data_IF_004473562108
#
_entry.id   IF_004473562108
#
_cell.length_a   1.000
_cell.length_b   1.000
_cell.length_c   1.000
_cell.angle_alpha   90.00
_cell.angle_beta   90.00
_cell.angle_gamma   90.00
#
_symmetry.space_group_name_H-M   'P 1'
#
loop_
_entity.id
_entity.type
_entity.pdbx_description
1 polymer ?
#
# COMPACT_ATOMS: atom_id res chain seq x y z
N UNK A 1 17.58 -6.80 17.90
CA UNK A 1 17.00 -5.20 17.41
C UNK A 1 17.12 -4.70 15.67
N UNK A 2 16.69 -4.88 14.75
CA UNK A 2 16.85 -4.52 13.69
C UNK A 2 15.91 -2.67 14.23
N UNK A 3 16.75 -1.51 13.91
CA UNK A 3 16.62 -0.12 13.93
C UNK A 3 15.99 -0.12 12.90
N UNK A 4 14.49 -0.71 12.48
CA UNK A 4 13.54 0.28 11.58
C UNK A 4 13.32 1.76 11.20
N UNK A 5 13.99 2.14 10.34
CA UNK A 5 13.24 3.51 10.05
C UNK A 5 12.34 3.50 10.02
N UNK A 6 11.08 4.27 10.19
CA UNK A 6 9.73 4.71 9.73
C UNK A 6 9.65 5.67 9.51
N UNK A 7 8.47 5.96 8.73
CA UNK A 7 8.03 8.01 8.34
C UNK A 7 7.10 8.15 9.14
N UNK A 8 7.04 8.94 9.73
CA UNK A 8 5.82 9.67 10.72
C UNK A 8 5.40 11.01 9.92
N UNK A 9 3.84 11.26 9.66
CA UNK A 9 3.43 11.76 9.18
C UNK A 9 3.19 13.08 10.44
N UNK A 10 3.74 14.04 10.25
CA UNK A 10 4.23 15.51 11.03
C UNK A 10 2.40 15.93 11.56
N UNK A 11 2.51 16.90 10.26
CA UNK A 11 1.05 18.03 10.44
C UNK A 11 0.91 17.97 8.98
N UNK A 12 -0.18 17.61 7.64
CA UNK A 12 0.01 18.04 6.99
C UNK A 12 -1.78 18.04 6.49
N UNK A 13 -2.08 18.77 5.04
CA UNK A 13 -3.25 18.98 4.58
C UNK A 13 -3.13 18.00 3.32
N UNK A 14 -2.07 17.47 2.71
CA UNK A 14 -1.76 16.62 1.77
C UNK A 14 -0.93 15.58 2.04
N UNK A 15 -1.33 14.38 1.81
CA UNK A 15 -0.48 13.04 2.26
C UNK A 15 -0.88 12.40 0.72
N UNK A 16 0.24 11.98 -0.04
CA UNK A 16 0.86 11.40 -1.28
C UNK A 16 1.90 10.83 -0.43
N UNK A 17 1.47 9.29 -0.80
CA UNK A 17 3.05 8.19 -0.59
C UNK A 17 3.15 7.17 -1.93
N UNK A 18 3.83 7.08 -2.56
CA UNK A 18 4.33 6.45 -4.15
C UNK A 18 5.61 5.44 -3.60
N UNK A 19 4.98 3.83 -4.17
CA UNK A 19 6.36 3.04 -4.20
C UNK A 19 6.27 2.57 -6.09
N UNK A 20 7.33 1.95 -6.36
CA UNK A 20 7.08 1.20 -7.52
C UNK A 20 8.19 0.30 -7.34
N UNK A 21 7.77 -0.78 -8.44
CA UNK A 21 8.34 -1.97 -8.38
C UNK A 21 8.39 -2.23 -9.89
N UNK A 22 9.90 -2.97 -10.35
CA UNK A 22 9.80 -3.89 -11.50
C UNK A 22 8.95 -5.08 -11.58
N UNK A 23 8.40 -5.66 -12.77
CA UNK A 23 7.76 -6.95 -12.40
C UNK A 23 8.92 -7.73 -12.54
N UNK A 24 9.90 -7.38 -13.42
CA UNK A 24 11.35 -8.73 -13.61
C UNK A 24 12.16 -8.14 -12.03
N UNK A 25 11.61 -7.67 -11.25
CA UNK A 25 12.10 -7.88 -9.72
C UNK A 25 11.48 -9.11 -9.06
N UNK A 26 10.27 -9.65 -9.80
CA UNK A 26 9.44 -10.41 -8.92
C UNK A 26 9.27 -12.32 -9.44
N UNK A 27 9.01 -13.19 -8.75
CA UNK A 27 9.25 -14.17 -9.55
C UNK A 27 7.53 -14.45 -10.53
N UNK A 28 8.34 -15.04 -11.48
CA UNK A 28 7.12 -15.38 -12.99
C UNK A 28 5.68 -16.17 -12.56
N UNK A 29 4.73 -16.28 -13.23
CA UNK A 29 3.78 -17.03 -13.04
C UNK A 29 3.37 -17.54 -11.56
N UNK A 30 3.37 -16.25 -10.82
CA UNK A 30 3.28 -15.98 -9.01
C UNK A 30 1.97 -14.68 -8.86
N UNK A 31 1.54 -15.30 -8.30
CA UNK A 31 0.41 -13.87 -7.78
C UNK A 31 0.87 -13.21 -6.40
N UNK A 32 0.78 -11.87 -6.37
CA UNK A 32 1.47 -10.87 -5.48
C UNK A 32 0.29 -10.33 -4.62
N UNK A 33 0.51 -10.03 -3.59
CA UNK A 33 -0.58 -8.69 -2.69
C UNK A 33 0.50 -8.08 -2.76
N UNK A 34 0.10 -6.44 -2.21
CA UNK A 34 0.68 -5.24 -2.12
C UNK A 34 -0.21 -5.13 -1.02
N UNK A 35 1.00 -5.09 0.49
CA UNK A 35 -0.24 -4.07 1.41
C UNK A 35 0.74 -3.01 1.86
N UNK A 36 0.30 -1.95 2.63
CA UNK A 36 0.90 -1.11 3.66
C UNK A 36 1.27 -1.44 4.89
N UNK A 37 1.87 -1.47 5.73
CA UNK A 37 2.56 -1.63 7.37
C UNK A 37 1.80 -0.01 7.99
N UNK A 38 1.33 0.51 8.37
CA UNK A 38 1.11 1.44 8.81
C UNK A 38 -0.01 1.41 10.26
N UNK A 39 0.74 2.46 11.16
CA UNK A 39 0.38 2.54 12.62
C UNK A 39 -0.34 4.19 13.26
N UNK A 40 -1.53 4.36 13.33
CA UNK A 40 -2.14 5.66 13.74
C UNK A 40 -1.86 5.65 15.04
N UNK A 41 -1.12 6.88 15.92
CA UNK A 41 -0.36 7.18 17.25
C UNK A 41 -1.46 7.44 17.70
N UNK A 42 -1.68 7.44 19.48
CA UNK A 42 -2.61 8.05 19.82
C UNK A 42 -3.29 8.93 19.62
N UNK A 43 -2.87 10.01 19.57
CA UNK A 43 -2.77 11.14 19.46
C UNK A 43 -3.64 11.50 17.52
N UNK A 44 -3.34 11.01 16.91
CA UNK A 44 -3.39 10.85 15.54
C UNK A 44 -5.15 11.51 15.47
N UNK A 45 -5.26 12.54 14.40
CA UNK A 45 -6.29 13.53 14.25
C UNK A 45 -6.21 13.99 12.75
N UNK A 46 -8.29 14.18 11.83
CA UNK A 46 -7.87 14.28 10.72
C UNK A 46 -8.33 13.08 9.99
N UNK A 47 -8.19 12.26 10.26
CA UNK A 47 -8.49 10.31 9.51
C UNK A 47 -10.03 10.47 9.45
N UNK A 48 -11.38 11.31 8.91
CA UNK A 48 -12.50 11.39 8.71
C UNK A 48 -12.84 10.90 7.92
N UNK A 49 -11.95 11.48 7.03
CA UNK A 49 -12.03 11.15 5.36
C UNK A 49 -11.20 9.73 4.82
N UNK A 50 -11.75 8.90 4.17
CA UNK A 50 -10.97 7.48 3.86
C UNK A 50 -9.40 8.44 2.75
N UNK A 51 -8.93 7.39 3.07
CA UNK A 51 -7.26 7.29 2.62
C UNK A 51 -8.01 6.71 1.22
N UNK A 52 -6.91 6.84 -0.10
CA UNK A 52 -7.06 5.94 -1.32
C UNK A 52 -5.43 5.28 -1.63
N UNK A 53 -6.26 3.58 -1.77
CA UNK A 53 -5.32 2.89 -2.33
C UNK A 53 -5.22 2.27 -3.63
N UNK A 54 -4.19 2.54 -4.63
CA UNK A 54 -4.31 2.49 -5.91
C UNK A 54 -3.12 1.42 -6.39
N UNK A 55 -3.56 0.46 -6.89
CA UNK A 55 -2.49 -0.41 -7.64
C UNK A 55 -2.42 -0.30 -9.07
N UNK A 56 -1.53 0.66 -9.99
CA UNK A 56 -0.96 0.41 -11.12
C UNK A 56 -0.30 -1.03 -11.74
N UNK A 57 -0.71 -1.14 -12.67
CA UNK A 57 -0.03 -1.92 -13.63
C UNK A 57 0.50 -1.98 -15.01
N UNK A 58 1.35 -2.65 -15.24
CA UNK A 58 2.21 -2.04 -16.40
C UNK A 58 1.04 -2.47 -17.71
N UNK A 59 0.74 -3.03 -18.11
CA UNK A 59 -0.79 -3.26 -18.59
C UNK A 59 -1.74 -2.47 -18.81
N UNK A 60 -1.64 -1.27 -17.77
CA UNK A 60 -2.81 -0.08 -17.80
C UNK A 60 -3.90 -0.62 -16.93
N UNK A 61 -4.05 -1.61 -16.19
CA UNK A 61 -4.91 -1.93 -14.93
C UNK A 61 -4.53 -1.13 -13.89
N UNK A 62 -6.07 -1.09 -13.36
CA UNK A 62 -5.66 0.12 -12.29
C UNK A 62 -7.12 -0.58 -11.59
N UNK A 63 -6.02 -0.67 -10.18
CA UNK A 63 -6.93 -1.46 -8.99
C UNK A 63 -6.82 0.38 -8.07
N UNK A 64 -8.16 0.59 -7.64
CA UNK A 64 -8.38 1.78 -6.61
C UNK A 64 -9.75 1.20 -5.58
N UNK A 65 -8.94 1.70 -4.48
CA UNK A 65 -10.39 1.40 -3.22
C UNK A 65 -10.02 2.40 -1.88
N UNK A 66 -10.77 2.54 -1.55
CA UNK A 66 -10.85 3.47 -0.23
C UNK A 66 -11.12 2.93 1.19
N UNK A 67 -10.40 3.18 2.24
CA UNK A 67 -10.18 2.53 3.16
C UNK A 67 -10.19 3.82 4.68
N UNK A 68 -11.19 3.41 5.48
CA UNK A 68 -11.69 4.41 6.54
C UNK A 68 -10.54 4.45 7.50
N UNK A 69 -9.44 5.15 7.62
CA UNK A 69 -8.37 5.09 9.28
C UNK A 69 -8.88 5.33 10.36
N UNK A 70 -10.47 6.09 10.35
CA UNK A 70 -11.04 6.52 11.60
C UNK A 70 -10.97 5.24 12.59
N UNK A 71 -11.92 4.00 11.67
CA UNK A 71 -12.16 3.23 12.38
C UNK A 71 -11.26 2.32 12.41
N UNK A 72 -9.88 2.47 12.52
CA UNK A 72 -9.15 1.64 12.86
C UNK A 72 -7.81 1.84 14.23
N UNK A 73 -7.77 0.45 14.65
CA UNK A 73 -6.79 0.83 15.82
C UNK A 73 -5.88 1.68 15.89
N UNK A 74 -5.97 2.65 17.27
CA UNK A 74 -4.78 3.37 17.21
C UNK A 74 -3.80 2.36 18.64
N UNK A 75 -2.60 3.04 17.89
CA UNK A 75 -0.92 2.33 18.65
C UNK A 75 -0.53 1.37 18.44
N UNK A 76 -1.29 0.69 17.70
CA UNK A 76 -1.34 -0.92 17.12
C UNK A 76 -0.93 -0.74 14.98
N UNK A 77 -0.07 -1.76 14.67
CA UNK A 77 0.54 -1.64 13.44
C UNK A 77 -0.58 -2.60 12.62
N UNK A 78 -1.01 -2.11 11.61
CA UNK A 78 -2.34 -2.49 10.76
C UNK A 78 -1.38 -2.56 9.16
N UNK A 79 -1.99 -3.55 8.52
CA UNK A 79 -1.88 -3.63 6.91
C UNK A 79 -3.13 -3.25 6.05
N UNK A 80 -2.49 -2.08 5.63
CA UNK A 80 -3.61 -1.57 4.34
C UNK A 80 -3.62 -2.41 3.24
N UNK A 81 -4.35 -3.49 2.67
CA UNK A 81 -4.15 -4.28 1.67
C UNK A 81 -4.42 -2.89 0.29
N UNK A 82 -3.43 -3.10 -0.43
CA UNK A 82 -3.98 -2.27 -1.99
C UNK A 82 -4.54 -2.57 -2.96
N UNK A 83 -3.82 -4.12 -3.52
CA UNK A 83 -4.45 -4.82 -4.07
C UNK A 83 -3.39 -5.91 -4.29
N UNK A 84 -4.13 -6.93 -5.78
CA UNK A 84 -3.53 -8.42 -5.82
C UNK A 84 -3.20 -7.62 -7.58
N UNK A 85 -1.97 -8.80 -7.68
CA UNK A 85 -2.05 -9.15 -9.37
C UNK A 85 -1.02 -10.33 -9.33
N UNK A 86 -1.27 -10.81 -10.83
CA UNK A 86 -0.40 -11.85 -11.40
C UNK A 86 0.62 -11.30 -12.01
N UNK A 87 2.08 -12.13 -11.65
CA UNK A 87 3.33 -11.33 -12.94
C UNK A 87 3.17 -12.86 -13.73
N UNK A 88 3.65 -12.28 -15.10
CA UNK A 88 2.97 -13.07 -16.23
C UNK A 88 4.27 -14.18 -16.46
N UNK A 89 3.26 -15.38 -16.50
CA UNK A 89 4.30 -16.37 -16.99
C UNK A 89 5.39 -16.36 -17.47
N UNK A 90 5.50 -15.73 -18.69
CA UNK A 90 7.27 -15.38 -19.31
C UNK A 90 7.85 -14.24 -18.62
N UNK A 91 9.46 -13.88 -17.99
CA UNK A 91 9.59 -12.73 -17.97
C UNK A 91 9.68 -11.48 -18.81
N UNK A 92 9.29 -11.95 -20.45
CA UNK A 92 9.75 -11.53 -21.17
C UNK A 92 8.42 -10.77 -21.56
N UNK A 93 6.73 -11.37 -21.30
CA UNK A 93 5.78 -11.20 -21.61
C UNK A 93 5.30 -9.69 -21.35
N UNK A 94 5.68 -9.47 -19.64
CA UNK A 94 5.42 -7.86 -19.43
C UNK A 94 6.68 -7.31 -18.59
N UNK A 95 7.05 -5.71 -19.97
CA UNK A 95 8.26 -5.10 -19.11
C UNK A 95 7.60 -3.87 -18.48
N UNK A 96 7.82 -4.17 -17.31
CA UNK A 96 7.20 -2.27 -16.61
C UNK A 96 7.41 -2.50 -14.92
N UNK A 97 6.60 -1.19 -14.48
CA UNK A 97 6.70 -1.16 -12.91
C UNK A 97 5.19 -1.03 -12.50
N UNK A 98 5.08 -2.41 -11.76
CA UNK A 98 3.77 -2.16 -11.02
C UNK A 98 4.12 -0.75 -9.69
N UNK A 99 2.73 0.00 -9.89
CA UNK A 99 3.02 0.95 -9.01
C UNK A 99 1.67 1.22 -7.72
N UNK A 100 2.09 1.54 -6.57
CA UNK A 100 1.26 0.84 -5.27
C UNK A 100 0.92 2.46 -4.31
N UNK A 101 0.05 3.09 -4.98
CA UNK A 101 0.06 4.37 -4.37
C UNK A 101 -1.12 4.31 -2.83
N UNK A 102 -0.71 5.10 -2.04
CA UNK A 102 -1.41 5.58 -1.06
C UNK A 102 -1.49 7.41 -0.31
N UNK A 103 -2.77 7.44 -1.09
CA UNK A 103 -2.85 8.76 -0.69
C UNK A 103 -4.47 9.60 -0.16
N UNK A 104 -4.22 10.77 -0.01
CA UNK A 104 -5.44 11.47 0.49
C UNK A 104 -5.54 13.06 0.18
N UNK A 105 -5.42 13.58 -0.43
CA UNK A 105 -5.74 14.96 -1.10
C UNK A 105 -6.88 16.24 -0.64
N UNK A 106 -7.41 15.55 0.24
CA UNK A 106 -8.06 16.31 1.30
C UNK A 106 -7.52 17.50 1.87
N UNK A 107 -8.10 18.68 2.05
CA UNK A 107 -7.89 20.01 2.45
C UNK A 107 -7.94 20.03 3.60
N UNK A 108 -8.29 18.88 4.27
CA UNK A 108 -8.39 19.33 6.14
C UNK A 108 -7.07 18.37 6.74
N UNK A 109 -6.69 18.94 7.62
CA UNK A 109 -5.04 19.14 8.12
C UNK A 109 -5.42 17.53 8.91
N UNK A 110 -4.16 16.57 8.89
CA UNK A 110 -4.21 15.28 8.95
C UNK A 110 -3.14 15.27 10.06
N UNK A 111 -2.52 14.01 11.00
CA UNK A 111 -1.74 13.92 12.14
C UNK A 111 -1.49 12.77 12.13
N UNK A 112 -0.17 12.41 12.66
CA UNK A 112 -0.27 11.25 13.87
C UNK A 112 -0.38 9.47 13.07
N UNK A 113 0.07 9.59 11.80
CA UNK A 113 0.28 8.12 10.74
C UNK A 113 1.77 8.02 11.03
N UNK A 114 1.75 6.36 11.03
CA UNK A 114 3.17 6.47 10.51
C UNK A 114 2.89 5.24 9.36
N UNK A 115 4.06 5.26 8.43
CA UNK A 115 4.10 4.12 7.65
C UNK A 115 5.73 3.70 7.78
N UNK A 116 5.66 1.98 8.25
CA UNK A 116 6.64 0.87 8.39
C UNK A 116 7.34 0.80 6.93
N UNK A 117 6.24 0.91 6.03
CA UNK A 117 6.66 0.44 4.36
C UNK A 117 5.86 -0.04 3.93
N UNK A 118 5.75 -0.87 2.25
CA UNK A 118 4.98 -1.64 1.95
C UNK A 118 6.29 -2.79 1.42
N UNK A 119 4.95 -3.79 1.68
CA UNK A 119 5.12 -4.83 1.88
C UNK A 119 4.48 -5.82 0.15
N UNK A 120 5.56 -6.01 -0.55
CA UNK A 120 5.29 -7.07 -1.15
C UNK A 120 5.36 -8.22 -1.25
N UNK A 121 4.25 -9.53 -1.52
CA UNK A 121 4.53 -10.51 -0.85
C UNK A 121 3.85 -11.89 -1.90
N UNK A 122 4.58 -12.99 -1.94
CA UNK A 122 3.49 -14.20 -2.75
C UNK A 122 2.49 -14.45 -2.10
N UNK A 123 1.52 -14.35 -2.82
CA UNK A 123 -0.14 -14.98 -2.09
C UNK A 123 0.02 -16.86 -2.77
N UNK A 124 -0.35 -17.30 -1.78
CA UNK A 124 -0.58 -18.94 -2.94
C UNK A 124 -1.78 -18.93 -3.19
N UNK A 125 -1.87 -18.92 -4.51
CA UNK A 125 -3.06 -19.93 -4.89
C UNK A 125 -4.18 -20.30 -3.97
N UNK A 126 -5.39 -20.21 -3.41
CA UNK A 126 -6.07 -20.92 -2.51
C UNK A 126 -6.52 -22.02 -3.32
N UNK A 127 -6.59 -23.01 -2.97
CA UNK A 127 -6.81 -24.45 -3.51
C UNK A 127 -8.08 -24.83 -4.10
N UNK A 128 -8.17 -24.68 -5.42
CA UNK A 128 -9.38 -25.04 -5.97
C UNK A 128 -10.16 -26.35 -5.62
N UNK A 129 -11.05 -26.14 -4.75
CA UNK A 129 -12.04 -27.38 -4.33
C UNK A 129 -12.78 -28.11 -5.15
#
# INVERSE_FOLDING_TARGET
>A
DENIEVAKLSHVCWLDVRGKLKISELSPATLYEVVYEVKLTKGASGWELPVKLRLSLPNGIVQERQVSLLQKPRGQWMELNVGSFHTPDNEDDETGEVCFDFYQHGGHWKSGLVVKGAILRPRKPEPSN
#
